data_IF_575997969749
#
_entry.id   IF_575997969749
#
_cell.length_a   1.000
_cell.length_b   1.000
_cell.length_c   1.000
_cell.angle_alpha   90.00
_cell.angle_beta   90.00
_cell.angle_gamma   90.00
#
_symmetry.space_group_name_H-M   'P 1'
#
loop_
_entity.id
_entity.type
_entity.pdbx_description
1 polymer ?
#
# COMPACT_ATOMS: atom_id res chain seq x y z
N UNK A 1 -3.81 -6.30 -23.77
CA UNK A 1 -4.13 -4.48 -22.97
C UNK A 1 -4.15 -4.49 -22.06
N UNK A 2 -4.49 -4.84 -20.77
CA UNK A 2 -4.76 -4.70 -19.46
C UNK A 2 -3.20 -4.82 -18.80
N UNK A 3 -2.46 -5.54 -19.46
CA UNK A 3 -0.43 -5.68 -18.92
C UNK A 3 -0.16 -4.43 -19.40
N UNK A 4 -0.56 -3.81 -20.72
CA UNK A 4 0.07 -2.70 -20.95
C UNK A 4 -0.51 -1.48 -20.09
N UNK A 5 -1.71 -1.69 -19.90
CA UNK A 5 -2.27 -0.38 -18.98
C UNK A 5 -1.58 -0.25 -17.91
N UNK A 6 -1.33 -1.54 -17.09
CA UNK A 6 -0.95 -1.74 -15.92
C UNK A 6 0.91 -1.20 -15.89
N UNK A 7 1.07 -1.77 -16.40
CA UNK A 7 2.93 -1.22 -17.16
C UNK A 7 2.85 0.48 -16.83
N UNK A 8 1.70 0.96 -17.72
CA UNK A 8 2.07 2.54 -18.12
C UNK A 8 1.66 3.56 -17.09
N UNK A 9 1.05 2.49 -15.96
CA UNK A 9 0.64 3.24 -14.15
C UNK A 9 1.77 2.71 -13.30
N UNK A 10 2.41 1.79 -13.31
CA UNK A 10 3.14 1.54 -12.65
C UNK A 10 4.81 2.80 -12.83
N UNK A 11 4.57 2.56 -14.12
CA UNK A 11 6.30 3.57 -14.99
C UNK A 11 5.70 5.07 -13.90
N UNK A 12 4.55 5.31 -14.72
CA UNK A 12 4.13 6.96 -14.84
C UNK A 12 4.33 7.39 -13.41
N UNK A 13 3.53 6.33 -12.02
CA UNK A 13 3.84 6.58 -11.02
C UNK A 13 5.39 6.57 -10.48
N UNK A 14 6.20 5.64 -10.87
CA UNK A 14 7.82 5.53 -10.67
C UNK A 14 8.51 6.98 -11.04
N UNK A 15 8.19 7.22 -12.39
CA UNK A 15 8.57 8.64 -12.80
C UNK A 15 8.57 9.94 -11.77
N UNK A 16 6.62 9.92 -11.91
CA UNK A 16 6.76 10.70 -11.11
C UNK A 16 6.91 11.12 -9.47
N UNK A 17 7.18 10.15 -8.54
CA UNK A 17 7.76 9.96 -7.34
C UNK A 17 9.41 10.36 -7.87
N UNK A 18 10.02 9.73 -8.47
CA UNK A 18 11.05 9.83 -8.73
C UNK A 18 11.57 11.76 -9.18
N UNK A 19 11.22 12.35 -10.01
CA UNK A 19 11.02 13.68 -10.24
C UNK A 19 10.41 14.37 -8.61
N UNK A 20 9.60 14.11 -8.61
CA UNK A 20 9.34 15.01 -7.07
C UNK A 20 10.27 15.02 -5.92
N UNK A 21 10.55 13.54 -5.43
CA UNK A 21 11.59 13.63 -4.73
C UNK A 21 12.99 13.98 -5.01
N UNK A 22 13.16 14.58 -6.09
CA UNK A 22 14.77 14.70 -6.43
C UNK A 22 15.15 16.33 -6.11
N UNK A 23 16.14 15.69 -5.03
CA UNK A 23 16.32 16.92 -4.47
C UNK A 23 15.89 17.31 -2.82
N UNK A 24 14.68 16.33 -2.18
CA UNK A 24 14.46 16.81 -1.62
C UNK A 24 14.95 15.84 -0.17
N UNK A 25 15.22 17.09 0.75
CA UNK A 25 15.79 16.10 2.38
C UNK A 25 15.10 15.31 3.50
N UNK A 26 13.82 15.83 3.11
CA UNK A 26 12.71 14.73 3.94
C UNK A 26 11.64 14.27 3.03
N UNK A 27 12.56 13.30 2.28
CA UNK A 27 11.34 11.88 1.65
C UNK A 27 9.76 11.66 2.21
N UNK A 28 10.42 10.94 3.56
CA UNK A 28 9.21 10.18 4.60
C UNK A 28 8.03 11.76 5.03
N UNK A 29 8.52 12.63 4.80
CA UNK A 29 7.38 13.81 5.18
C UNK A 29 6.50 14.19 3.67
N UNK A 30 7.01 14.55 2.24
CA UNK A 30 6.75 14.40 1.25
C UNK A 30 6.20 13.56 0.48
N UNK A 31 6.42 11.97 0.73
CA UNK A 31 5.65 11.01 -0.05
C UNK A 31 4.48 10.56 0.41
N UNK A 32 3.70 11.33 0.97
CA UNK A 32 2.65 10.98 1.32
C UNK A 32 1.63 11.91 0.15
N UNK A 33 1.81 13.09 0.38
CA UNK A 33 1.13 14.20 -0.64
C UNK A 33 1.78 13.97 -1.86
N UNK A 34 3.23 13.16 -2.23
CA UNK A 34 3.05 13.02 -4.04
C UNK A 34 2.45 11.90 -4.44
N UNK A 35 2.06 10.74 -3.69
CA UNK A 35 1.98 9.61 -3.80
C UNK A 35 0.24 9.94 -4.05
N UNK A 36 -0.23 10.76 -2.80
CA UNK A 36 -1.66 11.12 -3.26
C UNK A 36 -2.15 11.87 -4.36
N UNK A 37 -0.94 12.99 -4.83
CA UNK A 37 -1.58 13.73 -6.09
C UNK A 37 -1.24 13.37 -7.27
N UNK A 38 -0.25 12.39 -7.00
CA UNK A 38 0.38 11.17 -8.61
C UNK A 38 -1.04 10.39 -8.47
N UNK A 39 -1.43 9.89 -7.55
CA UNK A 39 -2.66 8.57 -7.36
C UNK A 39 -4.10 9.43 -8.49
N UNK A 40 -3.96 10.66 -7.44
CA UNK A 40 -5.42 11.49 -8.16
C UNK A 40 -5.07 11.93 -9.33
N UNK A 41 -4.24 12.63 -9.88
CA UNK A 41 -3.82 12.79 -10.95
C UNK A 41 -4.10 11.94 -12.12
N UNK A 42 -3.41 10.28 -12.15
CA UNK A 42 -3.91 9.03 -12.96
C UNK A 42 -5.31 8.45 -12.68
N UNK A 43 -5.98 8.60 -11.68
CA UNK A 43 -7.11 7.86 -11.82
C UNK A 43 -8.05 8.96 -12.45
N UNK A 44 -7.93 9.89 -12.62
CA UNK A 44 -8.98 11.19 -13.10
C UNK A 44 -8.67 11.56 -14.44
N UNK A 45 -7.05 11.21 -14.73
CA UNK A 45 -6.78 11.30 -16.02
C UNK A 45 -7.02 9.84 -17.38
N UNK A 46 -7.58 9.26 -16.62
CA UNK A 46 -7.96 7.94 -17.60
C UNK A 46 -9.08 7.39 -17.70
N UNK A 47 -9.63 8.01 -18.97
CA UNK A 47 -11.42 8.21 -19.13
C UNK A 47 -11.76 6.37 -19.40
N UNK A 48 -10.86 5.39 -19.42
CA UNK A 48 -10.34 3.82 -19.56
C UNK A 48 -9.89 3.41 -18.60
N UNK A 49 -10.37 3.48 -17.24
CA UNK A 49 -10.58 2.66 -15.63
C UNK A 49 -11.66 1.06 -16.10
N UNK A 50 -10.47 0.42 -16.45
CA UNK A 50 -10.65 -1.42 -16.60
C UNK A 50 -9.96 -1.70 -16.10
N UNK A 51 -9.14 -1.63 -14.57
CA UNK A 51 -8.44 -2.32 -13.82
C UNK A 51 -9.66 -2.00 -12.59
N UNK A 52 -9.60 -2.72 -11.81
CA UNK A 52 -10.08 -3.40 -10.53
C UNK A 52 -9.38 -1.97 -9.65
N UNK A 53 -10.15 -1.30 -8.40
CA UNK A 53 -9.50 -0.56 -7.62
C UNK A 53 -8.51 -1.40 -6.99
N UNK A 54 -8.06 -2.53 -6.95
CA UNK A 54 -7.29 -3.02 -6.25
C UNK A 54 -5.87 -3.02 -7.33
N UNK A 55 -6.28 -3.36 -8.63
CA UNK A 55 -4.99 -3.23 -9.41
C UNK A 55 -4.34 -2.07 -9.48
N UNK A 56 -5.13 -0.99 -9.55
CA UNK A 56 -4.80 0.23 -9.71
C UNK A 56 -4.02 0.70 -8.22
N UNK A 57 -4.70 0.39 -7.20
CA UNK A 57 -3.77 0.81 -5.79
C UNK A 57 -2.01 0.11 -5.85
N UNK A 58 -2.76 -1.18 -6.44
CA UNK A 58 -1.47 -2.10 -5.78
C UNK A 58 -0.18 -1.84 -6.60
N UNK A 59 -0.75 -0.92 -8.30
CA UNK A 59 0.55 -0.52 -9.46
C UNK A 59 1.10 0.40 -8.87
N UNK A 60 0.01 1.76 -8.22
CA UNK A 60 0.40 3.12 -7.44
C UNK A 60 1.54 2.49 -6.55
N UNK A 61 1.54 1.54 -5.37
CA UNK A 61 2.26 1.24 -4.66
C UNK A 61 3.59 0.94 -4.98
N UNK A 62 3.54 0.14 -6.11
CA UNK A 62 4.49 -0.75 -6.62
C UNK A 62 5.62 0.94 -7.60
N UNK A 63 4.95 1.19 -7.83
CA UNK A 63 5.52 2.50 -8.96
C UNK A 63 6.43 3.50 -8.02
N UNK A 64 5.57 3.60 -6.79
CA UNK A 64 6.29 4.56 -5.85
C UNK A 64 7.10 3.95 -5.20
N UNK A 65 7.11 2.40 -4.73
CA UNK A 65 7.93 2.02 -4.25
C UNK A 65 9.60 1.59 -5.07
N UNK A 66 9.58 1.50 -6.56
CA UNK A 66 10.23 1.27 -7.28
C UNK A 66 11.07 3.23 -7.75
N UNK A 67 10.21 4.09 -7.48
CA UNK A 67 10.63 5.81 -7.52
C UNK A 67 11.42 5.89 -6.79
N UNK A 68 11.01 5.00 -5.24
CA UNK A 68 11.55 5.48 -3.92
C UNK A 68 13.37 5.01 -3.95
N UNK A 69 13.02 3.52 -4.57
CA UNK A 69 14.42 2.72 -4.31
C UNK A 69 15.29 3.46 -5.04
N UNK A 70 14.76 3.79 -6.48
CA UNK A 70 15.82 4.47 -7.71
C UNK A 70 16.27 5.57 -7.10
N UNK A 71 15.93 6.05 -5.89
CA UNK A 71 16.74 7.67 -5.37
C UNK A 71 17.72 7.10 -4.27
N UNK A 72 18.01 5.88 -4.42
CA UNK A 72 18.35 5.35 -2.55
C UNK A 72 17.85 6.00 -1.61
N UNK A 73 16.44 5.94 -1.38
CA UNK A 73 15.61 6.36 -0.27
C UNK A 73 15.66 5.21 0.27
N UNK A 74 15.73 5.04 1.88
CA UNK A 74 15.03 3.90 2.71
C UNK A 74 14.09 3.66 2.22
N UNK A 75 13.57 2.81 1.64
CA UNK A 75 12.12 1.88 1.34
C UNK A 75 11.37 1.79 2.53
N UNK A 76 12.20 0.96 3.68
CA UNK A 76 11.43 1.37 5.10
C UNK A 76 10.80 1.87 5.54
N UNK A 77 11.40 3.26 5.58
CA UNK A 77 10.94 4.55 6.16
C UNK A 77 10.08 5.56 5.44
N UNK A 78 9.68 5.14 3.96
CA UNK A 78 8.46 5.54 3.75
C UNK A 78 7.20 4.66 3.13
N UNK A 79 7.60 3.62 3.24
CA UNK A 79 6.87 2.77 2.61
C UNK A 79 5.05 2.43 3.19
N UNK A 80 5.25 2.98 4.46
CA UNK A 80 3.71 3.86 5.41
C UNK A 80 3.00 5.22 4.53
N UNK A 81 3.91 5.81 4.13
CA UNK A 81 3.57 6.70 3.87
C UNK A 81 2.66 7.11 2.30
N UNK A 82 3.60 5.73 1.30
CA UNK A 82 3.11 5.75 0.17
C UNK A 82 1.49 4.84 0.42
N UNK A 83 1.91 3.62 1.30
CA UNK A 83 0.55 3.36 1.89
C UNK A 83 -0.58 4.11 1.84
N UNK A 84 -0.30 5.33 2.65
CA UNK A 84 -1.12 6.09 3.01
C UNK A 84 -1.78 7.02 2.06
N UNK A 85 -0.45 7.76 1.40
CA UNK A 85 -1.00 8.66 0.00
C UNK A 85 -1.86 7.36 -1.24
N UNK A 86 -1.58 6.46 -1.31
CA UNK A 86 -1.92 5.86 -2.31
C UNK A 86 -3.98 5.45 -1.83
N UNK A 87 -3.83 4.88 -0.47
CA UNK A 87 -5.31 4.89 -0.05
C UNK A 87 -6.22 6.25 -0.34
N UNK A 88 -5.62 7.36 0.61
CA UNK A 88 -6.13 8.06 0.26
C UNK A 88 -6.45 8.82 -1.40
N UNK A 89 -5.43 8.48 -2.38
CA UNK A 89 -5.40 9.13 -3.76
C UNK A 89 -6.42 8.59 -4.05
N UNK A 90 -7.03 7.04 -4.01
CA UNK A 90 -8.29 6.61 -4.46
C UNK A 90 -9.35 6.75 -4.15
N UNK A 91 -9.21 6.83 -2.67
CA UNK A 91 -11.01 7.12 -2.49
C UNK A 91 -11.23 8.37 -2.57
N UNK A 92 -9.87 9.64 -2.40
CA UNK A 92 -10.85 10.56 -2.72
C UNK A 92 -10.80 10.83 -4.65
N UNK A 93 -10.13 10.08 -5.06
CA UNK A 93 -10.84 9.32 -6.78
C UNK A 93 -12.41 8.98 -7.05
N UNK A 94 -12.45 8.46 -5.85
CA UNK A 94 -14.17 7.69 -6.35
C UNK A 94 -13.59 6.51 -5.38
N UNK A 95 -12.58 6.01 -5.32
CA UNK A 95 -12.51 4.39 -5.42
C UNK A 95 -13.32 3.95 -3.59
N UNK A 96 -13.10 2.70 -4.10
CA UNK A 96 -14.13 1.74 -2.53
C UNK A 96 -12.71 1.76 -2.13
N UNK A 97 -12.86 2.23 -0.78
CA UNK A 97 -12.05 2.04 0.44
C UNK A 97 -11.64 0.79 0.65
N UNK A 98 -11.98 -0.36 0.53
CA UNK A 98 -11.50 -1.99 0.54
C UNK A 98 -10.65 -2.28 -0.39
N UNK A 99 -11.09 -2.22 -1.90
CA UNK A 99 -10.27 -1.99 -3.06
C UNK A 99 -8.86 -1.36 -2.76
N UNK A 100 -8.92 -0.20 -2.66
CA UNK A 100 -7.57 0.89 -2.20
C UNK A 100 -6.61 0.04 -0.94
N UNK A 101 -7.27 -0.55 0.00
CA UNK A 101 -6.48 -1.29 1.33
C UNK A 101 -5.86 -2.49 0.60
N UNK A 102 -6.72 -3.09 -0.19
CA UNK A 102 -6.53 -4.52 -0.82
C UNK A 102 -5.39 -4.65 -1.41
N UNK A 103 -5.08 -3.95 -2.21
CA UNK A 103 -4.22 -3.15 -3.50
C UNK A 103 -2.52 -2.53 -2.46
N UNK A 104 -3.08 -1.68 -1.65
CA UNK A 104 -1.98 -0.96 -1.25
C UNK A 104 -1.26 -1.76 -0.12
N UNK A 105 -2.08 -2.54 0.85
CA UNK A 105 -1.27 -3.34 1.76
C UNK A 105 -0.36 -4.57 0.88
N UNK A 106 -1.02 -5.36 0.06
CA UNK A 106 -1.03 -6.22 -0.51
C UNK A 106 0.42 -6.79 -1.57
N UNK A 107 0.25 -5.29 -2.01
CA UNK A 107 1.59 -4.94 -3.10
C UNK A 107 2.87 -4.39 -2.35
N UNK A 108 2.71 -3.90 -1.17
CA UNK A 108 3.75 -3.22 -0.44
C UNK A 108 4.27 -4.44 0.49
N UNK A 109 3.45 -5.34 0.66
CA UNK A 109 3.87 -7.13 1.83
C UNK A 109 5.10 -7.44 0.30
N UNK A 110 4.48 -7.81 -0.94
CA UNK A 110 4.77 -8.10 -2.15
C UNK A 110 6.16 -7.67 -1.94
N UNK A 111 6.28 -6.61 -2.59
CA UNK A 111 7.47 -5.82 -2.52
C UNK A 111 8.62 -5.31 -1.48
N UNK A 112 8.08 -5.46 -0.25
CA UNK A 112 8.78 -5.85 0.91
C UNK A 112 9.65 -7.05 0.65
N UNK A 113 8.79 -8.37 0.13
CA UNK A 113 9.77 -9.74 0.08
C UNK A 113 11.05 -9.25 -1.03
N UNK A 114 10.49 -8.69 -2.41
CA UNK A 114 11.10 -8.69 -3.47
C UNK A 114 12.44 -8.04 -3.01
N UNK A 115 12.35 -7.24 -2.09
CA UNK A 115 13.13 -6.21 -1.77
C UNK A 115 14.51 -6.75 -0.40
N UNK A 116 13.75 -7.86 0.35
CA UNK A 116 14.36 -8.54 1.33
C UNK A 116 14.38 -7.55 2.88
N UNK A 117 13.22 -7.02 2.83
CA UNK A 117 12.68 -6.22 4.24
C UNK A 117 12.20 -6.76 4.90
N UNK A 118 12.44 -6.69 6.50
CA UNK A 118 11.38 -6.95 7.45
C UNK A 118 9.94 -7.15 7.14
N UNK A 119 9.68 -8.21 6.64
CA UNK A 119 8.40 -8.01 6.65
C UNK A 119 6.91 -7.86 7.52
N UNK A 120 7.21 -8.50 8.60
CA UNK A 120 6.57 -8.33 9.19
C UNK A 120 6.53 -6.93 10.09
N UNK A 121 7.70 -6.14 10.06
CA UNK A 121 7.40 -4.94 10.41
C UNK A 121 6.95 -3.72 9.17
N UNK A 122 6.98 -4.35 8.00
CA UNK A 122 6.65 -3.71 6.99
C UNK A 122 4.73 -3.73 6.86
N UNK A 123 4.30 -5.25 7.41
CA UNK A 123 3.03 -5.59 7.69
C UNK A 123 2.42 -4.88 8.50
N UNK A 124 2.92 -4.43 9.61
CA UNK A 124 2.29 -3.69 10.95
C UNK A 124 2.24 -2.34 10.22
N UNK A 125 3.30 -1.81 9.74
CA UNK A 125 3.28 -0.52 9.26
C UNK A 125 2.60 -0.09 8.06
N UNK A 126 2.26 -0.93 7.29
CA UNK A 126 1.60 -0.53 5.83
C UNK A 126 -0.25 -0.62 6.58
N UNK A 127 -0.14 -1.79 7.64
CA UNK A 127 -1.84 -2.03 7.79
C UNK A 127 -2.31 -0.67 8.92
N UNK A 128 -1.09 -0.17 10.20
CA UNK A 128 -1.57 1.26 10.76
C UNK A 128 -1.81 2.17 9.73
N UNK A 129 -0.90 2.50 8.78
CA UNK A 129 -1.11 3.58 8.07
C UNK A 129 -2.75 3.16 6.94
N UNK A 130 -3.28 2.61 6.28
CA UNK A 130 -4.34 2.34 5.89
C UNK A 130 -5.33 2.71 7.21
N UNK A 131 -5.34 2.16 7.95
CA UNK A 131 -6.69 2.18 9.07
C UNK A 131 -6.57 3.86 9.69
N UNK A 132 -5.32 4.38 9.87
CA UNK A 132 -4.89 5.43 10.50
C UNK A 132 -5.69 6.51 8.81
N UNK A 133 -5.49 6.05 7.37
CA UNK A 133 -6.06 7.23 6.46
C UNK A 133 -7.13 6.84 6.83
N UNK A 134 -8.18 5.95 6.73
CA UNK A 134 -9.41 5.86 6.77
C UNK A 134 -10.02 6.59 7.71
N UNK A 135 -9.57 6.13 8.94
CA UNK A 135 -10.09 7.12 10.11
C UNK A 135 -9.88 8.63 9.85
N UNK A 136 -9.10 9.29 8.86
CA UNK A 136 -8.96 10.62 9.00
C UNK A 136 -9.77 10.81 7.85
N UNK A 137 -10.25 10.19 6.98
CA UNK A 137 -11.04 10.71 5.69
C UNK A 137 -12.27 10.26 6.28
N UNK A 138 -12.76 9.53 7.31
CA UNK A 138 -14.07 9.60 7.76
C UNK A 138 -15.03 8.51 7.55
N UNK A 139 -14.20 7.70 6.75
CA UNK A 139 -14.38 5.81 6.65
C UNK A 139 -14.39 5.14 7.93
N UNK A 140 -14.90 3.76 7.41
CA UNK A 140 -15.36 2.54 8.51
C UNK A 140 -14.11 1.79 8.78
N UNK A 141 -13.61 2.72 9.77
CA UNK A 141 -12.25 1.93 10.08
C UNK A 141 -12.11 0.44 10.74
N UNK A 142 -13.72 0.17 10.84
CA UNK A 142 -13.77 -1.44 11.34
C UNK A 142 -13.41 -1.95 10.31
N UNK A 143 -14.09 -2.19 9.29
CA UNK A 143 -13.79 -2.09 7.97
C UNK A 143 -12.17 -2.88 7.68
N UNK A 144 -11.54 -1.40 7.50
CA UNK A 144 -10.71 -1.20 7.02
C UNK A 144 -9.45 -2.14 8.01
N UNK A 145 -9.69 -2.16 9.11
CA UNK A 145 -8.58 -2.85 9.87
C UNK A 145 -8.80 -4.65 9.53
N UNK A 146 -10.06 -5.04 9.25
CA UNK A 146 -10.45 -6.39 9.33
C UNK A 146 -9.57 -6.34 7.55
N UNK A 147 -9.90 -5.82 6.86
CA UNK A 147 -9.21 -5.78 5.01
C UNK A 147 -7.64 -5.96 5.07
N UNK A 148 -7.45 -4.84 6.13
CA UNK A 148 -5.63 -4.60 5.85
C UNK A 148 -5.29 -5.92 6.50
N UNK A 149 -5.85 -6.56 8.21
CA UNK A 149 -5.17 -7.78 8.25
C UNK A 149 -5.37 -8.96 7.30
N UNK A 150 -6.45 -9.05 7.00
CA UNK A 150 -6.48 -10.40 6.30
C UNK A 150 -6.12 -10.09 5.03
N UNK A 151 -6.10 -9.09 4.67
CA UNK A 151 -5.00 -9.11 3.14
C UNK A 151 -3.51 -9.02 3.41
N UNK A 152 -2.83 -9.14 4.41
CA UNK A 152 -1.61 -9.30 4.71
C UNK A 152 -1.12 -10.43 5.21
N UNK A 153 -2.13 -11.41 6.06
CA UNK A 153 -2.18 -12.59 6.10
C UNK A 153 -2.25 -13.71 5.16
N UNK A 154 -3.03 -13.06 3.96
CA UNK A 154 -3.36 -13.97 2.51
C UNK A 154 -2.31 -13.84 1.78
N UNK A 155 -1.48 -12.20 2.03
CA UNK A 155 -0.42 -12.49 0.89
C UNK A 155 0.91 -12.79 1.68
N UNK A 156 0.78 -13.11 3.24
CA UNK A 156 2.29 -13.92 3.55
C UNK A 156 2.16 -14.87 3.30
N UNK A 157 0.71 -15.56 3.43
CA UNK A 157 0.44 -17.14 2.87
C UNK A 157 0.80 -17.42 1.77
N UNK A 158 0.29 -16.72 0.53
CA UNK A 158 0.94 -16.48 -0.64
C UNK A 158 2.66 -16.58 -1.15
N UNK A 159 3.13 -15.89 -0.05
CA UNK A 159 4.84 -15.95 0.46
C UNK A 159 4.93 -17.25 0.26
N UNK A 160 4.49 -17.91 1.45
CA UNK A 160 4.94 -18.81 1.79
C UNK A 160 5.98 -19.13 3.41
N UNK A 161 6.46 -20.21 3.35
CA UNK A 161 7.33 -20.50 4.58
C UNK A 161 6.77 -19.94 6.16
N UNK A 162 7.94 -19.39 6.79
CA UNK A 162 7.53 -18.92 8.15
C UNK A 162 6.37 -17.61 7.85
N UNK A 163 6.82 -16.63 7.02
CA UNK A 163 5.98 -15.62 6.52
C UNK A 163 4.97 -15.87 7.25
N UNK A 164 3.93 -16.13 7.51
CA UNK A 164 2.53 -15.70 7.71
C UNK A 164 2.66 -15.93 8.88
N UNK A 165 3.22 -16.58 9.93
CA UNK A 165 3.61 -16.77 11.39
C UNK A 165 4.09 -15.59 11.80
N UNK A 166 5.22 -15.49 11.17
CA UNK A 166 6.12 -13.58 11.35
C UNK A 166 5.33 -12.75 11.36
N UNK A 167 3.92 -12.26 10.44
CA UNK A 167 3.27 -11.27 10.21
C UNK A 167 2.01 -11.72 11.02
N UNK A 168 1.51 -12.36 11.53
CA UNK A 168 0.19 -13.32 12.58
C UNK A 168 1.22 -12.53 13.74
N UNK A 169 2.06 -12.77 14.03
CA UNK A 169 2.25 -12.54 15.41
C UNK A 169 2.75 -10.85 15.73
N UNK A 170 3.64 -10.08 14.44
CA UNK A 170 4.19 -8.77 15.06
C UNK A 170 2.27 -7.82 14.59
N UNK A 171 1.69 -8.34 13.47
CA UNK A 171 -0.07 -7.51 14.00
C UNK A 171 -0.36 -7.83 14.96
N UNK A 172 -0.44 -8.93 15.43
CA UNK A 172 -1.31 -9.42 17.06
C UNK A 172 -0.62 -8.63 18.10
N UNK A 173 0.55 -8.64 17.98
CA UNK A 173 1.57 -7.53 18.81
C UNK A 173 0.96 -6.21 19.16
N UNK A 174 0.76 -5.85 17.55
CA UNK A 174 1.19 -4.39 17.10
C UNK A 174 -0.08 -3.46 16.71
N UNK A 175 -0.99 -3.96 16.30
CA UNK A 175 -2.53 -3.66 15.54
C UNK A 175 -3.56 -4.13 16.35
N UNK A 176 -4.32 -2.71 16.98
CA UNK A 176 -4.94 -3.18 17.94
C UNK A 176 -6.88 -4.52 17.20
N UNK A 177 -7.05 -5.13 17.85
CA UNK A 177 -7.94 -6.01 16.89
C UNK A 177 -7.53 -7.37 16.11
N UNK A 178 -6.61 -7.03 15.85
CA UNK A 178 -5.95 -7.90 14.71
C UNK A 178 -5.53 -9.46 15.27
N UNK A 179 -5.62 -9.92 16.35
CA UNK A 179 -5.56 -10.83 17.18
C UNK A 179 -6.77 -11.45 16.86
N UNK A 180 -8.16 -10.28 16.88
CA UNK A 180 -9.41 -11.68 16.99
C UNK A 180 -9.72 -11.73 15.62
N UNK A 181 -8.97 -10.65 14.62
CA UNK A 181 -9.48 -10.94 13.13
C UNK A 181 -8.51 -12.05 12.46
N UNK A 182 -7.43 -12.53 13.26
CA UNK A 182 -6.82 -13.29 12.98
C UNK A 182 -6.86 -14.65 13.36
N UNK A 183 -7.64 -14.64 14.49
CA UNK A 183 -8.28 -16.12 15.08
C UNK A 183 -9.62 -16.20 14.39
N UNK A 184 -10.00 -15.30 13.82
CA UNK A 184 -10.96 -15.73 12.67
C UNK A 184 -10.71 -16.05 11.72
N UNK A 185 -9.51 -15.80 10.71
CA UNK A 185 -9.43 -16.26 9.54
C UNK A 185 -9.00 -17.81 9.83
N UNK A 186 -8.22 -18.56 11.04
CA UNK A 186 -7.77 -19.94 10.71
C UNK A 186 -9.23 -20.78 11.19
N UNK A 187 -10.58 -20.36 11.26
CA UNK A 187 -11.72 -21.20 11.17
C UNK A 187 -12.35 -21.35 9.29
#
# INVERSE_FOLDING_TARGET
>A
MVFTIISHLVNGVKEGVKAGLEGVSDVSGAIVDLVKNTTVSMLKGTTEVVTTGVDAAGSVVKGAISGVADIGAAVVGTIKGIVIGTVRGVMESGGKQEEAIQGAVGQAIQSAKELGLNIGEVAVEVVKGAVETVKEVGGDTIAATKTAVTTAVEVAAEIGGETVETVKSALSESVEGAKKIIEEIKK
#
